data_IF_189271433066
#
_entry.id   IF_189271433066
#
_cell.length_a   1.000
_cell.length_b   1.000
_cell.length_c   1.000
_cell.angle_alpha   90.00
_cell.angle_beta   90.00
_cell.angle_gamma   90.00
#
_symmetry.space_group_name_H-M   'P 1'
#
loop_
_entity.id
_entity.type
_entity.pdbx_description
1 polymer ?
#
# COMPACT_ATOMS: atom_id res chain seq x y z
N UNK A 1 -7.85 -0.73 8.93
CA UNK A 1 -5.86 -0.45 9.21
C UNK A 1 -5.89 -0.92 10.96
N UNK A 2 -4.38 -1.85 10.66
CA UNK A 2 -3.79 -2.50 11.89
C UNK A 2 -2.63 -1.81 12.36
N UNK A 3 -2.55 -1.37 13.67
CA UNK A 3 -1.07 -1.05 13.99
C UNK A 3 -0.87 -1.64 14.91
N UNK A 4 0.47 -2.46 14.65
CA UNK A 4 1.51 -3.15 15.59
C UNK A 4 2.44 -2.48 16.43
N UNK A 5 2.11 -1.32 16.90
CA UNK A 5 3.22 -0.38 17.75
C UNK A 5 4.35 -0.69 18.26
N UNK A 6 4.07 -1.89 18.88
CA UNK A 6 5.79 -2.46 19.32
C UNK A 6 6.73 -3.11 18.54
N UNK A 7 6.15 -3.54 16.79
CA UNK A 7 7.23 -3.57 15.54
C UNK A 7 7.01 -2.27 14.96
N UNK A 8 6.76 -1.29 15.07
CA UNK A 8 6.81 -0.09 14.16
C UNK A 8 6.46 -0.17 12.55
N UNK A 9 5.21 -1.64 12.95
CA UNK A 9 4.18 -1.48 11.96
C UNK A 9 3.11 -1.13 11.94
N UNK A 10 2.46 -1.14 10.40
CA UNK A 10 0.64 -0.58 10.23
C UNK A 10 0.51 -1.55 8.99
N UNK A 11 -0.52 -1.68 9.06
CA UNK A 11 -1.21 -2.97 8.15
C UNK A 11 -1.94 -1.68 7.55
N UNK A 12 -1.78 -1.58 5.79
CA UNK A 12 -3.17 -0.84 5.20
C UNK A 12 -4.09 -1.93 4.52
N UNK A 13 -5.03 -2.13 4.86
CA UNK A 13 -6.09 -2.85 4.53
C UNK A 13 -7.43 -2.42 4.03
N UNK A 14 -8.61 -2.67 3.39
CA UNK A 14 -9.27 -2.14 2.85
C UNK A 14 -9.68 -0.98 1.84
N UNK A 15 -8.52 -0.94 0.92
CA UNK A 15 -8.30 0.36 0.13
C UNK A 15 -9.20 -0.37 -0.93
N UNK A 16 -10.22 0.77 -1.38
CA UNK A 16 -11.31 0.74 -2.06
C UNK A 16 -11.01 1.98 -3.21
N UNK A 17 -10.63 2.00 -4.17
CA UNK A 17 -10.58 2.89 -5.49
C UNK A 17 -12.11 2.59 -6.32
N UNK A 18 -12.90 3.66 -6.81
CA UNK A 18 -13.83 3.96 -7.91
C UNK A 18 -13.16 3.35 -9.20
N UNK A 19 -14.06 3.02 -10.01
CA UNK A 19 -13.42 2.63 -11.66
C UNK A 19 -12.68 3.72 -12.21
N UNK A 20 -13.65 4.86 -11.79
CA UNK A 20 -12.98 5.89 -12.55
C UNK A 20 -11.75 6.91 -12.26
N UNK A 21 -11.32 6.17 -10.61
CA UNK A 21 -10.31 6.51 -9.83
C UNK A 21 -9.31 5.57 -10.23
N UNK A 22 -9.22 4.85 -10.21
CA UNK A 22 -8.29 3.39 -10.67
C UNK A 22 -7.65 3.79 -11.74
N UNK A 23 -6.10 3.35 -11.73
CA UNK A 23 -5.01 4.42 -12.44
C UNK A 23 -5.22 5.50 -13.06
N UNK A 24 -5.30 6.04 -11.85
CA UNK A 24 -5.08 7.59 -11.99
C UNK A 24 -4.15 8.14 -11.23
N UNK A 25 -3.64 9.24 -11.13
CA UNK A 25 -2.85 10.01 -10.13
C UNK A 25 -3.63 10.51 -8.91
N UNK A 26 -4.96 10.02 -8.64
CA UNK A 26 -5.77 10.76 -7.55
C UNK A 26 -5.54 9.43 -6.99
N UNK A 27 -5.19 8.29 -7.45
CA UNK A 27 -5.16 7.14 -6.67
C UNK A 27 -3.81 7.01 -6.30
N UNK A 28 -2.68 6.87 -6.87
CA UNK A 28 -1.21 7.06 -6.17
C UNK A 28 -0.54 8.12 -5.44
N UNK A 29 -1.62 9.57 -5.61
CA UNK A 29 -1.49 10.61 -4.81
C UNK A 29 -2.37 10.09 -3.48
N UNK A 30 -3.57 9.50 -3.10
CA UNK A 30 -3.65 9.15 -2.17
C UNK A 30 -2.93 8.40 -1.21
N UNK A 31 -2.13 6.93 -2.00
CA UNK A 31 -1.41 6.35 -1.19
C UNK A 31 -0.13 6.69 -1.11
N UNK A 32 -0.10 7.87 -1.67
CA UNK A 32 1.39 8.58 -1.30
C UNK A 32 1.42 9.61 0.29
N UNK A 33 -0.01 10.11 0.18
CA UNK A 33 -0.55 10.76 1.23
C UNK A 33 -0.47 9.93 2.83
N UNK A 34 -1.22 8.75 2.68
CA UNK A 34 -1.23 7.71 3.34
C UNK A 34 0.62 7.46 4.00
N UNK A 35 1.20 6.82 2.55
CA UNK A 35 2.32 6.36 3.19
C UNK A 35 3.51 8.03 3.88
N UNK A 36 3.02 9.13 3.84
CA UNK A 36 4.03 10.13 4.18
C UNK A 36 3.26 10.50 5.37
N UNK A 37 1.87 10.10 5.85
CA UNK A 37 1.46 9.83 7.25
C UNK A 37 2.12 9.00 8.46
N UNK A 38 2.37 7.99 7.74
CA UNK A 38 2.92 6.80 8.64
C UNK A 38 3.94 7.01 8.17
N UNK A 39 4.65 7.29 7.90
CA UNK A 39 6.49 7.22 8.13
C UNK A 39 7.08 8.60 8.53
N UNK A 40 6.18 9.48 8.05
CA UNK A 40 7.22 10.99 8.90
C UNK A 40 6.18 11.64 9.87
N UNK A 41 4.67 11.41 9.73
CA UNK A 41 3.87 11.96 10.94
C UNK A 41 4.29 10.65 12.69
N UNK A 42 3.59 9.34 12.10
CA UNK A 42 3.54 8.84 12.83
C UNK A 42 4.56 8.09 12.93
N UNK A 43 5.55 8.04 12.50
CA UNK A 43 6.96 7.50 12.99
C UNK A 43 7.56 5.89 13.07
N UNK A 44 6.25 5.19 11.63
CA UNK A 44 6.35 3.85 12.04
C UNK A 44 7.67 3.83 10.55
N UNK A 45 8.10 2.32 11.13
CA UNK A 45 8.98 2.43 10.01
C UNK A 45 8.54 1.18 8.81
N UNK A 46 7.32 0.28 8.67
CA UNK A 46 6.70 -0.62 7.99
C UNK A 46 5.46 0.21 7.65
N UNK A 47 5.30 0.08 6.46
CA UNK A 47 3.67 -0.50 5.92
C UNK A 47 3.58 -1.98 5.16
N UNK A 48 2.65 -2.04 5.86
CA UNK A 48 2.48 -3.55 4.83
C UNK A 48 0.77 -3.63 4.23
N UNK A 49 1.07 -4.30 3.30
CA UNK A 49 -0.65 -4.37 2.20
C UNK A 49 -0.86 -5.61 2.08
N UNK A 50 -1.93 -5.97 2.29
CA UNK A 50 -2.24 -7.44 2.17
C UNK A 50 -3.47 -7.58 0.85
N UNK A 51 -2.95 -8.02 -0.31
CA UNK A 51 -3.41 -8.59 -1.19
C UNK A 51 -4.40 -9.41 -1.20
N UNK A 52 -5.68 -9.77 -1.22
CA UNK A 52 -6.16 -11.14 -1.68
C UNK A 52 -5.63 -11.61 -2.90
N UNK A 53 -5.09 -12.94 -3.02
CA UNK A 53 -4.64 -14.04 -4.07
C UNK A 53 -5.37 -14.24 -5.25
N UNK A 54 -6.65 -14.04 -5.21
CA UNK A 54 -7.54 -13.52 -6.14
C UNK A 54 -7.29 -12.56 -7.02
N UNK A 55 -7.09 -11.10 -6.68
CA UNK A 55 -6.60 -10.00 -7.27
C UNK A 55 -5.22 -9.54 -8.65
N UNK A 56 -5.95 -10.60 -9.33
CA UNK A 56 -4.78 -10.94 -10.91
C UNK A 56 -4.83 -9.38 -11.88
N UNK A 57 -5.82 -8.58 -11.76
CA UNK A 57 -5.50 -7.60 -11.79
C UNK A 57 -3.77 -6.37 -11.44
N UNK A 58 -3.65 -6.40 -10.09
CA UNK A 58 -2.32 -5.83 -9.52
C UNK A 58 -1.38 -6.46 -9.77
N UNK A 59 -1.29 -7.96 -9.88
CA UNK A 59 -0.03 -8.27 -9.98
C UNK A 59 1.04 -8.68 -11.07
N UNK A 60 0.09 -8.34 -12.02
CA UNK A 60 0.53 -7.88 -14.01
C UNK A 60 1.32 -6.92 -13.86
N UNK A 61 1.61 -6.29 -12.78
CA UNK A 61 2.10 -4.57 -12.93
C UNK A 61 3.55 -4.67 -12.06
N UNK A 62 3.94 -5.60 -11.22
CA UNK A 62 4.87 -5.99 -10.25
C UNK A 62 6.25 -6.09 -10.67
N UNK A 63 6.24 -6.88 -11.88
CA UNK A 63 7.63 -7.29 -12.20
C UNK A 63 8.85 -6.31 -12.97
N UNK A 64 8.54 -4.89 -12.44
CA UNK A 64 10.07 -4.29 -12.28
C UNK A 64 9.91 -3.08 -11.72
N UNK A 65 9.77 -3.24 -10.56
CA UNK A 65 10.28 -2.02 -9.03
C UNK A 65 10.67 -3.04 -8.04
N UNK A 66 12.17 -3.31 -7.37
CA UNK A 66 12.20 -3.97 -6.40
C UNK A 66 12.63 -2.92 -5.36
N UNK A 67 11.04 -2.74 -4.33
CA UNK A 67 11.08 -2.55 -3.08
C UNK A 67 11.41 -3.97 -2.13
N UNK A 68 12.00 -3.85 -1.35
CA UNK A 68 12.37 -5.16 -0.53
C UNK A 68 11.03 -5.30 0.63
N UNK A 69 9.90 -6.23 0.05
CA UNK A 69 8.61 -6.11 0.75
C UNK A 69 8.74 -8.24 1.57
N UNK A 70 8.51 -7.74 2.63
CA UNK A 70 8.38 -9.12 2.99
C UNK A 70 6.35 -8.75 3.12
N UNK A 71 6.07 -9.62 1.94
CA UNK A 71 4.64 -9.87 1.72
C UNK A 71 3.81 -8.74 1.29
N UNK A 72 3.20 -9.27 0.27
CA UNK A 72 2.09 -8.29 -0.45
C UNK A 72 2.13 -6.42 -0.99
N UNK A 73 1.57 -6.39 -2.12
CA UNK A 73 1.79 -5.75 -2.75
C UNK A 73 1.32 -4.29 -3.11
N UNK A 74 1.81 -3.16 -3.08
CA UNK A 74 1.21 -1.88 -2.87
C UNK A 74 1.83 -1.08 -4.17
N UNK A 75 0.97 -0.81 -5.36
CA UNK A 75 1.52 0.06 -6.91
C UNK A 75 1.87 0.85 -6.54
N UNK A 76 2.40 2.06 -7.64
CA UNK A 76 2.39 2.70 -8.54
C UNK A 76 2.14 2.39 -9.96
#
# INVERSE_FOLDING_TARGET
MEARPAHKVVELGYVLFTPTMQRTTLSTGALFLIMRQVFDDLGYQRLEWTCTAENTRSRSRLSGLVLSMRGHCVLA
#
